data_IF_797060524177
#
_entry.id   IF_797060524177
#
_cell.length_a   1.000
_cell.length_b   1.000
_cell.length_c   1.000
_cell.angle_alpha   90.00
_cell.angle_beta   90.00
_cell.angle_gamma   90.00
#
_symmetry.space_group_name_H-M   'P 1'
#
loop_
_entity.id
_entity.type
_entity.pdbx_description
1 polymer ?
#
# COMPACT_ATOMS: atom_id res chain seq x y z
N UNK A 1 1.90 15.90 8.36
CA UNK A 1 0.89 15.11 8.71
C UNK A 1 1.09 14.09 7.81
N UNK A 2 0.43 12.69 8.48
CA UNK A 2 0.24 11.33 7.34
C UNK A 2 -0.86 11.99 6.10
N UNK A 3 -0.57 12.09 5.02
CA UNK A 3 -1.16 12.73 3.96
C UNK A 3 -2.12 11.81 2.97
N UNK A 4 -2.31 10.48 3.12
CA UNK A 4 -2.53 9.12 2.57
C UNK A 4 -2.68 8.37 3.56
N UNK A 5 -3.44 6.92 3.13
CA UNK A 5 -3.45 6.03 3.97
C UNK A 5 -3.53 5.19 2.83
N UNK A 6 -2.32 4.07 2.79
CA UNK A 6 -1.75 3.61 1.25
C UNK A 6 -2.86 1.83 2.24
N UNK A 7 -3.38 1.02 1.24
CA UNK A 7 -4.49 -0.04 1.70
C UNK A 7 -3.80 -1.08 0.40
N UNK A 8 -3.20 -2.12 0.52
CA UNK A 8 -2.98 -3.60 -0.48
C UNK A 8 -3.59 -4.52 0.27
N UNK A 9 -4.35 -5.36 -0.69
CA UNK A 9 -5.07 -6.44 -0.61
C UNK A 9 -4.79 -7.43 -1.86
N UNK A 10 -3.98 -8.89 -1.08
CA UNK A 10 -3.70 -9.69 -2.41
C UNK A 10 -5.39 -10.14 -2.78
N UNK A 11 -5.32 -10.81 -3.82
CA UNK A 11 -6.75 -11.35 -4.29
C UNK A 11 -6.93 -12.07 -3.54
N UNK A 12 -5.89 -13.20 -2.79
CA UNK A 12 -6.80 -14.27 -1.58
C UNK A 12 -7.50 -13.09 -0.46
N UNK A 13 -7.37 -11.87 -0.56
CA UNK A 13 -7.95 -11.28 0.62
C UNK A 13 -7.10 -10.81 1.75
N UNK A 14 -5.73 -11.35 1.81
CA UNK A 14 -4.71 -11.10 2.77
C UNK A 14 -3.90 -9.67 2.62
N UNK A 15 -4.23 -8.67 3.73
CA UNK A 15 -3.83 -7.91 3.86
C UNK A 15 -1.97 -7.26 3.61
N UNK A 16 -1.32 -6.39 2.62
CA UNK A 16 -0.26 -6.66 2.46
C UNK A 16 0.87 -5.76 2.37
N UNK A 17 1.47 -5.28 3.58
CA UNK A 17 2.60 -4.02 2.77
C UNK A 17 3.09 -4.88 1.76
N UNK A 18 3.37 -3.95 0.36
CA UNK A 18 4.47 -4.40 -0.72
C UNK A 18 5.74 -4.04 -0.87
N UNK A 19 6.23 -3.33 0.10
CA UNK A 19 7.34 -2.73 0.82
C UNK A 19 8.32 -4.06 1.31
N UNK A 20 7.62 -4.11 2.78
CA UNK A 20 8.05 -5.19 3.92
C UNK A 20 7.17 -6.38 3.72
N UNK A 21 6.77 -6.67 3.18
CA UNK A 21 6.11 -8.08 2.85
C UNK A 21 5.25 -8.58 3.67
N UNK A 22 5.38 -7.80 5.21
CA UNK A 22 4.30 -8.14 6.10
C UNK A 22 2.83 -8.07 5.88
N UNK A 23 1.96 -8.57 7.14
CA UNK A 23 0.66 -8.76 6.35
C UNK A 23 0.83 -7.06 7.70
N UNK A 24 -0.65 -6.66 7.07
CA UNK A 24 -0.59 -5.04 7.53
C UNK A 24 -1.97 -4.46 6.86
N UNK A 25 -2.79 -4.09 7.30
CA UNK A 25 -4.12 -3.63 7.29
C UNK A 25 -3.99 -2.24 6.76
N UNK A 26 -3.24 -1.34 6.66
CA UNK A 26 -3.28 -0.34 6.43
C UNK A 26 -1.71 0.54 6.47
N UNK A 27 -1.39 1.50 6.11
CA UNK A 27 0.13 2.03 5.77
C UNK A 27 -0.39 3.38 5.84
N UNK A 28 -0.25 4.63 6.89
CA UNK A 28 -0.21 5.81 7.09
C UNK A 28 0.95 6.34 6.20
N UNK A 29 0.93 7.09 5.48
CA UNK A 29 1.85 7.78 4.02
C UNK A 29 2.46 9.53 4.33
N UNK A 30 3.53 9.43 4.39
CA UNK A 30 3.63 11.06 4.55
C UNK A 30 3.81 12.10 3.47
N UNK A 31 4.66 11.53 2.22
CA UNK A 31 5.13 12.00 0.94
C UNK A 31 5.07 11.02 0.17
N UNK A 32 4.67 11.84 -1.07
CA UNK A 32 4.49 11.54 -2.38
C UNK A 32 5.53 10.39 -3.17
N UNK A 33 6.43 10.52 -2.43
CA UNK A 33 7.61 9.85 -3.31
C UNK A 33 7.50 8.26 -2.40
N UNK A 34 7.10 7.95 -0.92
CA UNK A 34 7.13 6.88 -0.86
C UNK A 34 5.74 6.53 -0.79
N UNK A 35 4.55 7.07 -1.53
CA UNK A 35 3.60 6.29 -1.82
C UNK A 35 3.56 6.24 -3.55
N UNK A 36 4.23 6.73 -4.23
CA UNK A 36 4.80 6.07 -5.60
C UNK A 36 5.58 4.84 -5.38
N UNK A 37 6.38 4.75 -4.43
CA UNK A 37 7.41 4.38 -4.09
C UNK A 37 6.70 2.59 -3.51
N UNK A 38 5.18 2.84 -3.10
CA UNK A 38 4.22 1.95 -2.65
C UNK A 38 3.69 1.22 -3.67
N UNK A 39 3.40 2.00 -4.27
CA UNK A 39 2.53 1.71 -5.59
C UNK A 39 3.17 0.81 -7.08
N UNK A 40 4.52 1.35 -7.22
CA UNK A 40 5.28 0.91 -7.84
C UNK A 40 5.57 -0.74 -7.31
N UNK A 41 5.97 -1.02 -5.78
CA UNK A 41 5.79 -2.06 -5.89
C UNK A 41 4.80 -3.07 -5.90
N UNK A 42 3.74 -2.50 -5.43
CA UNK A 42 2.59 -3.30 -5.52
C UNK A 42 1.83 -3.96 -6.84
N UNK A 43 2.40 -2.57 -7.82
CA UNK A 43 2.18 -3.32 -9.11
C UNK A 43 3.32 -4.46 -10.19
N UNK A 44 4.17 -4.76 -8.95
CA UNK A 44 5.45 -5.33 -9.16
C UNK A 44 5.25 -6.89 -8.45
N UNK A 45 4.31 -6.47 -7.28
CA UNK A 45 4.35 -7.71 -6.05
C UNK A 45 3.03 -9.10 -7.01
N UNK A 46 4.33 -10.54 -6.62
CA UNK A 46 3.66 -11.28 -7.44
C UNK A 46 2.45 -11.70 -7.14
N UNK A 47 1.88 -11.62 -5.56
CA UNK A 47 0.20 -11.76 -4.89
C UNK A 47 -0.69 -11.36 -5.43
N UNK A 48 -0.48 -9.95 -6.68
CA UNK A 48 -1.83 -9.72 -7.49
C UNK A 48 -2.14 -8.59 -6.34
N UNK A 49 -1.80 -7.16 -5.96
CA UNK A 49 -2.24 -6.42 -5.16
C UNK A 49 -3.33 -5.79 -5.45
N UNK A 50 -4.12 -5.60 -5.03
CA UNK A 50 -5.20 -4.82 -5.08
C UNK A 50 -5.23 -3.55 -4.30
N UNK A 51 -5.17 -2.28 -4.67
CA UNK A 51 -4.48 -1.19 -3.57
C UNK A 51 -5.24 -0.03 -3.97
N UNK A 52 -5.50 0.02 -2.28
CA UNK A 52 -6.19 1.65 -2.31
C UNK A 52 -5.87 2.67 -1.87
N UNK A 53 -6.28 3.63 -2.40
CA UNK A 53 -5.20 5.11 -2.07
C UNK A 53 -6.63 6.15 -1.11
N UNK A 54 -6.34 6.25 0.15
CA UNK A 54 -7.34 7.35 0.37
C UNK A 54 -6.95 8.68 1.35
N UNK A 55 -6.88 10.08 0.50
CA UNK A 55 -6.05 11.35 0.82
C UNK A 55 -6.68 11.57 2.50
N UNK A 56 -6.18 12.02 3.14
CA UNK A 56 -6.11 12.45 5.11
C UNK A 56 -6.54 13.73 5.00
N UNK A 57 -7.43 14.35 3.91
CA UNK A 57 -7.50 16.24 4.40
C UNK A 57 -7.51 16.79 5.73
#
# INVERSE_FOLDING_TARGET
>A
MPTWIFTATSRTGAKVDPVSGAPSDSIAVYDEDDLQRRIAAARTDPRDLIVTVDRLD
#
